data_IF_458776459237
#
_entry.id   IF_458776459237
#
_cell.length_a   1.000
_cell.length_b   1.000
_cell.length_c   1.000
_cell.angle_alpha   90.00
_cell.angle_beta   90.00
_cell.angle_gamma   90.00
#
_symmetry.space_group_name_H-M   'P 1'
#
loop_
_entity.id
_entity.type
_entity.pdbx_description
1 polymer ?
#
# COMPACT_ATOMS: atom_id res chain seq x y z
N UNK A 1 6.76 13.20 8.28
CA UNK A 1 7.01 11.30 8.35
C UNK A 1 9.06 11.31 7.64
N UNK A 2 10.08 11.01 8.32
CA UNK A 2 10.88 10.95 8.16
C UNK A 2 10.66 9.78 7.05
N UNK A 3 11.66 9.66 5.37
CA UNK A 3 10.88 8.36 4.96
C UNK A 3 12.10 8.07 5.03
N UNK A 4 13.32 7.91 5.43
CA UNK A 4 14.92 7.55 5.23
C UNK A 4 14.41 6.49 6.35
N UNK A 5 13.60 7.10 7.35
CA UNK A 5 13.64 5.26 8.89
C UNK A 5 12.54 4.96 8.40
N UNK A 6 11.60 4.38 7.33
CA UNK A 6 10.92 3.77 6.54
C UNK A 6 11.27 2.36 6.80
N UNK A 7 11.19 1.54 7.00
CA UNK A 7 11.61 -0.16 6.88
C UNK A 7 11.50 -0.27 5.07
N UNK A 8 10.50 -0.03 4.18
CA UNK A 8 10.99 -0.23 3.20
C UNK A 8 12.31 0.32 1.99
N UNK A 9 12.89 1.22 2.85
CA UNK A 9 13.68 2.43 2.30
C UNK A 9 15.06 2.19 2.97
N UNK A 10 15.47 1.78 3.84
CA UNK A 10 16.55 1.22 5.08
C UNK A 10 17.16 0.07 4.40
N UNK A 11 18.44 0.27 4.32
CA UNK A 11 19.84 -0.22 3.60
C UNK A 11 19.78 -1.57 4.87
N UNK A 12 20.22 -3.20 4.46
CA UNK A 12 20.05 -4.03 5.30
C UNK A 12 21.22 -4.02 6.40
N UNK A 13 20.74 -3.37 7.40
CA UNK A 13 21.84 -3.20 8.50
C UNK A 13 20.89 -3.85 9.77
N UNK A 14 21.59 -3.31 11.06
CA UNK A 14 20.79 -3.39 12.50
C UNK A 14 19.44 -2.93 12.50
N UNK A 15 18.97 -1.91 11.97
CA UNK A 15 18.09 -1.12 12.40
C UNK A 15 17.03 -1.72 11.31
N UNK A 16 17.08 -2.28 10.74
CA UNK A 16 16.27 -3.18 9.57
C UNK A 16 16.04 -4.43 10.46
N UNK A 17 16.94 -5.03 10.55
CA UNK A 17 16.97 -5.97 11.60
C UNK A 17 16.06 -5.67 12.77
N UNK A 18 16.04 -4.76 13.52
CA UNK A 18 15.26 -4.35 14.57
C UNK A 18 13.55 -4.31 14.13
N UNK A 19 13.17 -3.31 12.96
CA UNK A 19 12.03 -3.24 12.03
C UNK A 19 11.45 -4.44 12.34
N UNK A 20 12.28 -5.29 11.16
CA UNK A 20 11.91 -6.70 10.72
C UNK A 20 11.08 -7.93 11.98
N UNK A 21 12.09 -7.29 13.03
CA UNK A 21 11.79 -8.19 14.48
C UNK A 21 10.59 -8.09 14.82
N UNK A 22 9.90 -6.52 15.28
CA UNK A 22 9.25 -5.83 15.71
C UNK A 22 8.13 -5.89 14.65
N UNK A 23 8.03 -6.24 13.52
CA UNK A 23 6.36 -6.62 12.66
C UNK A 23 6.61 -7.74 12.34
N UNK A 24 7.43 -8.64 12.23
CA UNK A 24 7.43 -10.01 12.86
C UNK A 24 7.03 -10.74 13.91
N UNK A 25 6.74 -9.80 14.75
CA UNK A 25 6.29 -10.26 16.32
C UNK A 25 4.94 -9.90 16.21
N UNK A 26 4.37 -8.86 15.48
CA UNK A 26 2.89 -8.74 14.98
C UNK A 26 2.12 -9.61 13.60
N UNK A 27 3.05 -9.74 13.25
CA UNK A 27 2.44 -9.69 11.02
C UNK A 27 3.25 -11.38 10.40
N UNK A 28 3.66 -12.18 11.45
CA UNK A 28 3.82 -13.12 11.31
C UNK A 28 2.43 -14.39 11.24
N UNK A 29 3.17 -15.55 10.05
CA UNK A 29 1.60 -16.30 9.87
C UNK A 29 0.46 -17.08 10.72
N UNK A 30 1.23 -17.06 11.82
CA UNK A 30 0.57 -17.81 13.20
C UNK A 30 -0.55 -16.45 13.66
N UNK A 31 -0.12 -15.39 13.91
CA UNK A 31 -0.73 -14.21 14.22
C UNK A 31 -1.79 -13.59 13.04
N UNK A 32 -1.47 -13.92 11.86
CA UNK A 32 -2.45 -13.38 10.97
C UNK A 32 -3.47 -14.33 10.80
N UNK A 33 -3.49 -15.51 11.42
CA UNK A 33 -4.80 -16.45 11.77
C UNK A 33 -5.90 -15.92 13.22
N UNK A 34 -4.92 -14.59 13.81
CA UNK A 34 -5.64 -13.97 14.98
C UNK A 34 -6.42 -13.27 14.40
N UNK A 35 -6.19 -12.81 13.53
CA UNK A 35 -6.90 -11.30 12.91
C UNK A 35 -8.03 -12.29 11.83
N UNK A 36 -8.52 -13.05 11.58
CA UNK A 36 -9.60 -14.05 10.79
C UNK A 36 -10.88 -13.29 11.25
N UNK A 37 -11.55 -13.08 12.31
CA UNK A 37 -12.50 -12.68 12.31
C UNK A 37 -12.50 -11.05 11.66
N UNK A 38 -11.42 -10.31 11.71
CA UNK A 38 -11.15 -9.14 11.53
C UNK A 38 -11.47 -9.09 9.95
N UNK A 39 -10.66 -9.93 9.24
CA UNK A 39 -10.64 -10.09 7.80
C UNK A 39 -11.89 -10.48 7.20
N UNK A 40 -12.60 -11.46 7.95
CA UNK A 40 -14.11 -11.82 7.21
C UNK A 40 -15.06 -10.56 7.59
N UNK A 41 -15.10 -9.99 8.30
CA UNK A 41 -15.80 -8.49 9.11
C UNK A 41 -15.68 -7.39 7.56
N UNK A 42 -14.24 -7.26 7.62
CA UNK A 42 -13.65 -6.36 6.15
C UNK A 42 -13.95 -6.76 4.97
N UNK A 43 -14.02 -8.36 4.63
CA UNK A 43 -14.18 -8.71 3.31
C UNK A 43 -15.83 -8.81 2.97
N UNK A 44 -16.65 -9.43 3.99
CA UNK A 44 -18.00 -8.76 3.94
C UNK A 44 -18.11 -7.56 3.51
N UNK A 45 -17.88 -6.16 4.53
CA UNK A 45 -17.88 -4.93 4.16
C UNK A 45 -17.77 -4.66 2.35
N UNK A 46 -16.31 -4.99 1.85
CA UNK A 46 -15.94 -4.92 0.77
C UNK A 46 -17.15 -5.57 -0.45
N UNK A 47 -17.29 -6.66 -0.43
CA UNK A 47 -18.71 -7.50 -0.98
C UNK A 47 -19.78 -6.31 -1.17
N UNK A 48 -20.20 -5.97 0.28
CA UNK A 48 -21.39 -4.55 -0.01
C UNK A 48 -21.17 -3.80 -0.79
N UNK A 49 -19.59 -2.85 -0.35
CA UNK A 49 -19.64 -2.12 -1.32
C UNK A 49 -19.80 -2.38 -2.87
N UNK A 50 -18.67 -3.39 -3.35
CA UNK A 50 -18.91 -3.81 -4.28
C UNK A 50 -20.01 -4.13 -4.78
N UNK A 51 -21.03 -4.75 -4.13
CA UNK A 51 -22.60 -4.45 -4.92
C UNK A 51 -23.09 -3.54 -5.33
N UNK A 52 -23.10 -2.33 -4.44
CA UNK A 52 -23.15 -1.37 -5.00
C UNK A 52 -22.49 -0.58 -6.39
N UNK A 53 -21.33 -1.29 -6.60
CA UNK A 53 -20.89 -1.33 -8.27
C UNK A 53 -21.17 -1.52 -9.13
N UNK A 54 -22.18 -2.40 -8.88
CA UNK A 54 -23.06 -2.90 -10.45
C UNK A 54 -23.97 -2.62 -10.89
N UNK A 55 -24.90 -1.35 -9.98
CA UNK A 55 -25.64 -0.49 -10.53
C UNK A 55 -24.91 1.11 -10.97
N UNK A 56 -23.74 1.02 -10.68
CA UNK A 56 -23.27 2.16 -11.34
C UNK A 56 -21.65 2.13 -12.14
N UNK A 57 -21.99 3.48 -13.25
CA UNK A 57 -20.32 2.69 -14.11
C UNK A 57 -19.20 3.37 -13.44
N UNK A 58 -18.51 2.48 -12.66
CA UNK A 58 -17.63 2.69 -11.90
C UNK A 58 -15.76 2.48 -12.63
N UNK A 59 -15.07 3.25 -12.48
CA UNK A 59 -13.82 2.72 -12.97
C UNK A 59 -12.82 1.87 -12.03
N UNK A 60 -12.06 1.28 -13.06
CA UNK A 60 -10.77 0.31 -12.04
C UNK A 60 -10.21 0.97 -10.99
N UNK A 61 -9.82 2.61 -11.30
CA UNK A 61 -9.25 2.71 -10.02
C UNK A 61 -10.21 3.30 -8.52
N UNK A 62 -11.73 3.39 -9.15
CA UNK A 62 -12.62 3.37 -7.75
C UNK A 62 -12.54 2.13 -7.45
N UNK A 63 -12.63 0.97 -8.14
CA UNK A 63 -12.76 -0.33 -7.96
C UNK A 63 -11.07 -0.75 -6.77
N UNK A 64 -10.14 -0.54 -7.18
CA UNK A 64 -8.74 -0.72 -6.27
C UNK A 64 -8.82 -0.02 -5.55
N UNK A 65 -8.97 1.61 -5.14
CA UNK A 65 -9.89 1.99 -3.99
C UNK A 65 -10.44 1.23 -2.91
N UNK A 66 -11.36 0.66 -3.24
CA UNK A 66 -12.23 -0.18 -2.07
C UNK A 66 -11.56 -1.47 -1.94
N UNK A 67 -10.72 -1.98 -2.81
CA UNK A 67 -9.65 -2.80 -1.95
C UNK A 67 -8.62 -2.37 -1.58
N UNK A 68 -8.02 -1.27 -1.21
CA UNK A 68 -6.95 -0.64 -0.30
C UNK A 68 -7.88 -0.14 0.53
N UNK A 69 -9.24 0.53 1.03
CA UNK A 69 -9.53 0.84 1.90
C UNK A 69 -9.62 -0.41 3.13
N UNK A 70 -9.95 -1.45 2.29
CA UNK A 70 -10.41 -2.90 2.88
C UNK A 70 -9.11 -3.42 3.67
N UNK A 71 -7.81 -3.57 2.85
CA UNK A 71 -6.67 -3.80 3.17
C UNK A 71 -5.85 -2.55 4.28
N UNK A 72 -6.47 -1.47 4.35
CA UNK A 72 -6.04 -0.51 5.47
C UNK A 72 -7.00 -0.46 6.66
N UNK A 73 -8.24 -1.32 6.16
CA UNK A 73 -8.79 -1.04 7.77
C UNK A 73 -8.41 -2.69 8.40
N UNK A 74 -7.74 -3.24 7.51
CA UNK A 74 -7.54 -4.08 8.31
C UNK A 74 -6.19 -4.30 8.99
N UNK A 75 -5.27 -3.30 8.25
CA UNK A 75 -4.01 -3.12 8.90
C UNK A 75 -3.46 -2.19 10.23
N UNK A 76 -4.82 -1.48 10.10
CA UNK A 76 -4.68 -0.35 10.81
C UNK A 76 -5.16 -0.61 11.92
N UNK A 77 -6.15 -1.33 12.25
CA UNK A 77 -6.79 -2.35 13.39
C UNK A 77 -5.99 -2.93 14.25
N UNK A 78 -5.55 -4.02 13.04
CA UNK A 78 -4.38 -4.97 13.71
C UNK A 78 -3.32 -4.52 14.10
N UNK A 79 -2.75 -3.64 14.28
CA UNK A 79 -1.64 -2.52 14.09
C UNK A 79 -1.51 -1.79 15.05
N UNK A 80 -2.26 -1.08 14.72
CA UNK A 80 -2.51 0.55 15.69
C UNK A 80 -4.23 0.54 16.41
N UNK A 81 -4.55 -0.63 16.57
CA UNK A 81 -5.92 -0.30 16.97
C UNK A 81 -6.45 0.30 16.61
N UNK A 82 -6.47 1.30 15.29
CA UNK A 82 -7.06 2.14 14.76
C UNK A 82 -8.48 1.79 13.67
N UNK A 83 -9.84 2.00 14.52
CA UNK A 83 -11.33 1.83 13.20
C UNK A 83 -10.46 2.86 12.26
N UNK A 84 -10.84 2.34 10.99
CA UNK A 84 -11.12 3.18 9.63
C UNK A 84 -12.65 3.32 9.26
N UNK A 85 -13.11 4.44 9.83
CA UNK A 85 -14.35 5.33 9.71
C UNK A 85 -15.00 5.66 8.38
N UNK A 86 -14.21 6.36 7.31
CA UNK A 86 -14.94 6.44 6.23
C UNK A 86 -13.82 5.90 5.09
N UNK A 87 -14.28 6.46 3.75
CA UNK A 87 -13.10 6.80 2.74
C UNK A 87 -12.41 8.28 2.82
N UNK A 88 -12.63 9.11 3.21
CA UNK A 88 -12.31 10.44 3.54
C UNK A 88 -11.76 10.83 4.94
N UNK A 89 -11.54 9.28 5.32
CA UNK A 89 -10.28 9.61 6.85
C UNK A 89 -9.21 9.70 6.27
N UNK A 90 -8.63 11.21 7.20
CA UNK A 90 -7.37 11.93 6.73
C UNK A 90 -6.24 10.30 6.59
N UNK A 91 -6.09 9.73 7.51
CA UNK A 91 -4.56 8.73 7.39
C UNK A 91 -4.93 7.81 6.49
N UNK A 92 -6.14 7.34 6.08
CA UNK A 92 -6.37 6.47 4.79
C UNK A 92 -5.96 7.51 3.32
N UNK A 93 -6.36 8.64 3.18
CA UNK A 93 -6.02 9.74 1.99
C UNK A 93 -4.43 9.69 2.23
N UNK A 94 -4.34 10.15 3.24
CA UNK A 94 -2.61 10.35 3.19
C UNK A 94 -1.76 9.63 2.57
N UNK A 95 -2.50 8.24 3.26
CA UNK A 95 -1.49 6.85 2.78
C UNK A 95 -1.63 6.48 1.03
N UNK A 96 -3.31 7.40 0.31
CA UNK A 96 -3.02 6.99 -0.73
C UNK A 96 -2.26 7.84 -1.99
N UNK A 97 -2.12 8.73 -1.67
CA UNK A 97 -1.52 9.97 -1.96
C UNK A 97 -0.23 9.81 -1.72
N UNK A 98 0.73 9.59 -0.61
CA UNK A 98 2.09 8.85 -0.53
C UNK A 98 2.07 7.69 -1.58
N UNK A 99 1.14 6.52 -1.51
CA UNK A 99 1.56 5.74 -2.51
C UNK A 99 1.53 6.26 -3.71
N UNK A 100 0.51 7.17 -4.13
CA UNK A 100 0.89 7.28 -5.73
C UNK A 100 2.05 7.95 -5.82
N UNK A 101 2.38 9.44 -5.11
CA UNK A 101 3.38 9.96 -5.18
C UNK A 101 4.89 9.00 -5.05
N UNK A 102 5.06 7.89 -4.41
CA UNK A 102 5.87 6.68 -4.16
C UNK A 102 5.98 5.75 -5.48
N UNK A 103 4.90 5.78 -6.12
CA UNK A 103 5.29 4.75 -7.26
C UNK A 103 5.48 5.47 -8.87
N UNK A 104 4.98 7.13 -8.57
CA UNK A 104 5.29 8.11 -9.96
C UNK A 104 6.85 8.06 -9.51
N UNK A 105 7.06 7.72 -8.49
CA UNK A 105 8.72 8.21 -8.42
C UNK A 105 9.74 7.21 -8.77
N UNK A 106 9.06 6.42 -8.54
CA UNK A 106 9.76 4.98 -8.68
C UNK A 106 9.80 4.53 -10.37
N UNK A 107 8.71 5.41 -11.10
CA UNK A 107 9.21 4.71 -12.44
C UNK A 107 10.25 5.66 -13.34
N UNK A 108 10.92 5.44 -14.33
CA UNK A 108 11.92 5.70 -14.90
C UNK A 108 11.07 7.23 -15.91
N UNK A 109 11.66 8.23 -15.44
CA UNK A 109 11.21 9.19 -15.79
C UNK A 109 11.51 9.44 -17.72
N UNK A 110 10.78 10.06 -18.34
CA UNK A 110 10.71 9.86 -20.28
C UNK A 110 12.01 10.39 -20.01
N UNK A 111 12.66 11.00 -19.41
CA UNK A 111 14.09 11.46 -20.08
C UNK A 111 15.16 10.36 -20.03
N UNK A 112 14.96 9.31 -18.79
CA UNK A 112 15.94 8.45 -18.42
C UNK A 112 16.10 7.63 -19.98
N UNK A 113 14.87 7.10 -20.46
CA UNK A 113 15.02 6.29 -22.37
C UNK A 113 15.83 7.05 -23.10
N UNK A 114 15.77 8.48 -23.57
CA UNK A 114 16.12 9.27 -24.68
C UNK A 114 17.30 9.49 -24.17
N UNK A 115 18.16 9.60 -22.87
CA UNK A 115 19.75 9.37 -22.93
C UNK A 115 20.22 7.76 -23.46
N UNK A 116 19.77 6.85 -22.79
CA UNK A 116 20.17 5.34 -22.99
C UNK A 116 20.11 5.27 -24.58
N UNK A 117 19.34 5.95 -25.52
CA UNK A 117 18.84 5.59 -27.07
C UNK A 117 20.26 6.83 -27.80
N UNK A 118 20.94 7.48 -26.75
CA UNK A 118 22.06 8.33 -26.87
C UNK A 118 23.31 8.22 -27.55
N UNK A 119 23.60 7.00 -26.91
CA UNK A 119 24.95 5.86 -26.17
C UNK A 119 24.87 4.88 -27.02
N UNK A 120 24.48 4.76 -28.46
CA UNK A 120 24.65 3.83 -29.28
C UNK A 120 25.82 4.78 -30.16
N UNK A 121 27.03 4.18 -30.30
CA UNK A 121 28.19 4.35 -31.43
C UNK A 121 27.77 4.18 -32.69
N UNK A 122 27.34 5.03 -34.16
CA UNK A 122 27.11 4.69 -35.08
C UNK A 122 28.48 4.53 -35.81
N UNK A 123 28.61 2.73 -36.04
CA UNK A 123 29.69 2.17 -36.56
C UNK A 123 29.78 2.80 -38.19
N UNK A 124 30.58 3.61 -38.72
CA UNK A 124 30.91 4.42 -39.87
C UNK A 124 31.49 3.00 -40.81
#
# INVERSE_FOLDING_TARGET
>A
MDIRGFMAFINYNDLWKKHRRGFSARLNAQSAAEFRPLQEKQCGLLLQRLLDFRTSTKSSNELLREVYRTASSIFLDSVYGYELKSADDPFFVDIMVMNDHIAKAAMPSPTSSRMARAQEPRCG
#
